data_IF_856714991409
#
_entry.id   IF_856714991409
#
_cell.length_a   1.000
_cell.length_b   1.000
_cell.length_c   1.000
_cell.angle_alpha   90.00
_cell.angle_beta   90.00
_cell.angle_gamma   90.00
#
_symmetry.space_group_name_H-M   'P 1'
#
loop_
_entity.id
_entity.type
_entity.pdbx_description
1 polymer ?
#
# COMPACT_ATOMS: atom_id res chain seq x y z
N UNK A 1 -7.29 -12.27 -16.62
CA UNK A 1 -6.90 -12.21 -15.35
C UNK A 1 -7.19 -11.01 -15.25
N UNK A 2 -8.58 -10.70 -13.85
CA UNK A 2 -8.39 -9.50 -13.54
C UNK A 2 -6.76 -9.28 -12.48
N UNK A 3 -5.85 -8.14 -13.23
CA UNK A 3 -5.00 -7.94 -11.96
C UNK A 3 -5.85 -7.12 -11.20
N UNK A 4 -5.28 -7.50 -9.22
CA UNK A 4 -5.95 -6.87 -8.50
C UNK A 4 -5.37 -5.77 -8.17
N UNK A 5 -6.62 -4.90 -8.37
CA UNK A 5 -6.83 -3.77 -8.56
C UNK A 5 -6.68 -3.25 -6.86
N UNK A 6 -5.21 -2.55 -6.68
CA UNK A 6 -5.19 -1.78 -4.94
C UNK A 6 -6.44 -0.91 -4.94
N UNK A 7 -7.26 -0.91 -3.85
CA UNK A 7 -8.18 0.27 -3.64
C UNK A 7 -8.32 0.83 -2.37
N UNK A 8 -7.08 0.22 -1.20
CA UNK A 8 -6.68 0.97 -0.02
C UNK A 8 -5.64 0.52 0.42
N UNK A 9 -4.95 1.34 1.43
CA UNK A 9 -3.59 1.46 1.99
C UNK A 9 -3.76 0.70 3.62
N UNK A 10 -3.09 0.53 3.78
CA UNK A 10 -3.06 -0.04 5.53
C UNK A 10 -1.35 -0.11 5.75
N UNK A 11 -1.12 0.52 6.73
CA UNK A 11 -0.08 0.64 7.23
C UNK A 11 0.08 -0.59 8.72
N UNK A 12 1.21 -1.30 8.36
CA UNK A 12 1.58 -2.42 9.48
C UNK A 12 2.77 -2.27 10.26
N UNK A 13 2.51 -2.36 11.30
CA UNK A 13 3.81 -2.36 12.43
C UNK A 13 4.78 -3.50 11.55
N UNK A 14 5.97 -3.57 11.69
CA UNK A 14 7.11 -4.20 11.65
C UNK A 14 7.87 -4.46 12.49
N UNK A 15 8.55 -5.97 12.91
CA UNK A 15 9.08 -6.90 13.99
C UNK A 15 10.25 -5.72 14.63
N UNK A 16 10.31 -4.44 14.15
CA UNK A 16 11.01 -3.41 14.94
C UNK A 16 10.79 -2.07 14.93
N UNK A 17 9.23 -2.04 14.78
CA UNK A 17 8.67 -0.68 15.50
C UNK A 17 8.91 0.00 14.22
N UNK A 18 9.13 -0.27 13.05
CA UNK A 18 9.10 0.66 11.87
C UNK A 18 7.27 0.14 11.10
N UNK A 19 7.01 0.74 10.40
CA UNK A 19 5.68 1.02 9.56
C UNK A 19 5.94 0.22 8.53
N UNK A 20 4.84 0.12 7.68
CA UNK A 20 5.06 -0.49 6.14
C UNK A 20 3.59 0.02 5.63
N UNK A 21 3.52 0.14 4.52
CA UNK A 21 1.97 0.34 3.80
C UNK A 21 2.14 -0.65 3.51
N UNK A 22 0.42 -1.63 3.01
CA UNK A 22 0.09 -2.74 2.39
C UNK A 22 -1.17 -2.17 1.13
N UNK A 23 -1.22 -2.38 0.27
CA UNK A 23 -1.98 -1.88 -1.03
C UNK A 23 -2.73 -3.47 -0.59
N UNK A 24 -4.42 -2.77 -0.47
CA UNK A 24 -4.97 -4.34 -0.34
C UNK A 24 -6.36 -4.08 -1.63
N UNK A 25 -6.60 -5.15 -2.03
CA UNK A 25 -7.48 -5.34 -2.99
C UNK A 25 -9.03 -5.06 -2.95
N UNK A 26 -9.92 -5.14 -3.05
CA UNK A 26 -11.76 -4.72 -3.04
C UNK A 26 -11.86 -6.34 -1.86
N UNK A 27 -10.63 -7.36 -1.87
CA UNK A 27 -11.30 -9.08 -1.23
C UNK A 27 -10.41 -8.39 0.22
N UNK A 28 -9.64 -7.39 0.29
CA UNK A 28 -9.07 -7.41 1.61
C UNK A 28 -7.61 -8.07 1.50
N UNK A 29 -6.83 -8.63 0.04
CA UNK A 29 -6.07 -9.35 0.10
C UNK A 29 -4.63 -8.84 -0.32
N UNK A 30 -3.88 -8.21 0.32
CA UNK A 30 -2.37 -7.67 -0.06
C UNK A 30 -1.78 -7.93 -0.99
N UNK A 31 -2.01 -7.02 -2.17
CA UNK A 31 -1.34 -6.92 -3.70
C UNK A 31 0.27 -6.65 -3.33
N UNK A 32 0.46 -5.75 -2.97
CA UNK A 32 1.43 -5.12 -2.65
C UNK A 32 1.98 -4.28 -1.38
N UNK A 33 3.23 -4.68 -0.60
CA UNK A 33 3.90 -4.09 -0.03
C UNK A 33 5.30 -3.35 -0.22
N UNK A 34 5.05 -1.92 0.77
CA UNK A 34 6.09 -1.29 0.41
C UNK A 34 7.72 -1.86 1.19
N UNK A 35 8.65 -1.81 0.00
CA UNK A 35 9.96 -2.27 -0.08
C UNK A 35 10.55 -1.38 1.00
N UNK A 36 10.09 -0.31 1.59
CA UNK A 36 10.71 0.75 2.64
C UNK A 36 9.94 0.87 3.81
N UNK A 37 10.23 1.11 4.99
CA UNK A 37 10.00 1.15 6.35
C UNK A 37 10.05 2.74 6.71
N UNK A 38 9.13 2.98 7.08
CA UNK A 38 8.35 4.17 7.95
C UNK A 38 7.99 4.23 9.04
N UNK A 39 8.72 5.68 9.95
CA UNK A 39 9.24 5.78 11.38
C UNK A 39 7.64 6.09 12.04
N UNK A 40 6.85 6.22 11.50
CA UNK A 40 5.58 6.48 11.95
C UNK A 40 3.99 5.77 10.88
N UNK A 41 3.30 5.55 11.18
CA UNK A 41 2.08 5.32 10.80
C UNK A 41 1.93 5.68 9.15
N UNK A 42 1.78 7.12 9.74
CA UNK A 42 1.02 8.15 8.80
C UNK A 42 1.81 8.53 7.72
N UNK A 43 3.13 8.49 8.26
CA UNK A 43 4.08 8.33 6.97
C UNK A 43 4.14 7.32 6.28
N UNK A 44 3.71 6.20 6.30
CA UNK A 44 3.68 4.57 5.68
C UNK A 44 1.81 4.96 4.89
N UNK A 45 1.23 5.44 5.58
CA UNK A 45 -0.16 5.79 5.08
C UNK A 45 -0.18 6.87 3.73
N UNK A 46 0.68 7.85 3.63
CA UNK A 46 0.91 8.65 2.82
C UNK A 46 1.46 8.04 1.49
N UNK A 47 2.67 7.78 1.56
CA UNK A 47 3.27 7.02 0.82
C UNK A 47 2.72 5.77 0.34
N UNK A 48 1.53 5.13 1.01
CA UNK A 48 0.88 3.82 0.24
C UNK A 48 0.27 4.30 -0.31
N UNK A 49 -0.65 5.86 -0.05
CA UNK A 49 -1.61 6.25 -0.36
C UNK A 49 -1.06 6.89 -2.16
N UNK A 50 0.21 7.64 -2.17
CA UNK A 50 0.69 8.01 -3.48
C UNK A 50 0.62 6.64 -4.34
N UNK A 51 1.22 5.50 -3.69
CA UNK A 51 1.62 4.40 -4.61
C UNK A 51 0.20 3.68 -5.50
N UNK A 52 -0.72 3.74 -4.32
CA UNK A 52 -2.03 3.36 -4.42
C UNK A 52 -2.65 4.37 -6.04
N UNK A 53 -2.51 5.76 -6.27
CA UNK A 53 -2.72 6.86 -6.93
C UNK A 53 -1.94 6.21 -8.12
N UNK A 54 -0.18 6.20 -8.16
CA UNK A 54 -0.06 5.87 -9.46
C UNK A 54 0.02 4.79 -9.83
N UNK A 55 -0.65 3.89 -9.00
CA UNK A 55 -1.35 2.78 -9.88
C UNK A 55 -2.52 2.70 -10.51
N UNK A 56 -3.29 3.58 -10.10
CA UNK A 56 -4.62 3.71 -10.93
C UNK A 56 -4.49 4.94 -11.41
N UNK A 57 -3.29 5.24 -11.78
CA UNK A 57 -2.68 5.93 -12.83
C UNK A 57 -2.72 5.61 -14.11
N UNK A 58 -1.38 4.21 -13.71
CA UNK A 58 -0.88 3.06 -14.94
C UNK A 58 -2.20 2.25 -15.29
N UNK A 59 -2.93 1.89 -14.48
CA UNK A 59 -4.01 0.87 -14.98
C UNK A 59 -5.14 1.64 -16.09
N UNK A 60 -5.14 3.35 -15.90
CA UNK A 60 -5.60 4.17 -17.23
C UNK A 60 -5.38 4.43 -18.45
N UNK A 61 -3.60 3.60 -18.58
CA UNK A 61 -3.03 4.11 -19.96
C UNK A 61 -2.85 3.07 -20.79
#
# INVERSE_FOLDING_TARGET
>A
MDDPTPVAVEARDDAHGRYRWHLTDAGGVSVRVSPETYATDEDAIEAGQAALDAFGAAARS
#
